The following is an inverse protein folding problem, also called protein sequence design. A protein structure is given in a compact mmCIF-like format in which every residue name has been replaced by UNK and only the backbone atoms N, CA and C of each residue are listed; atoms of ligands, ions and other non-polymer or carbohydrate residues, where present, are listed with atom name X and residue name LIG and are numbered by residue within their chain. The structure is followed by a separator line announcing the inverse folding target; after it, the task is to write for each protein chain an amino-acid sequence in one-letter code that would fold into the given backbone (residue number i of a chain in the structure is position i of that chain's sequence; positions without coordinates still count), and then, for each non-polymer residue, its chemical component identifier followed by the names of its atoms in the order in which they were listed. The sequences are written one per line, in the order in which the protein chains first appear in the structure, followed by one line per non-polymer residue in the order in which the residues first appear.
data_IF_307422410593
#
_entry.id   IF_307422410593
#
_cell.length_a   1.000
_cell.length_b   1.000
_cell.length_c   1.000
_cell.angle_alpha   90.00
_cell.angle_beta   90.00
_cell.angle_gamma   90.00
#
_symmetry.space_group_name_H-M   'P 1'
#
loop_
_entity.id
_entity.type
_entity.pdbx_description
1 polymer ?
#
# COMPACT_ATOMS: atom_id res chain seq x y z
N UNK A 1 13.34 17.54 4.76
CA UNK A 1 12.15 17.04 3.74
C UNK A 1 11.79 16.07 3.49
N UNK A 2 11.70 14.62 3.57
CA UNK A 2 11.68 13.19 3.02
C UNK A 2 11.00 13.95 1.94
N UNK A 3 12.16 12.86 0.97
CA UNK A 3 11.32 12.73 -0.34
C UNK A 3 10.16 12.18 -1.07
N UNK A 4 9.01 12.96 -1.79
CA UNK A 4 7.74 12.23 -1.96
C UNK A 4 7.59 10.90 -2.24
N UNK A 5 9.05 10.32 -2.58
CA UNK A 5 8.98 9.18 -2.96
C UNK A 5 9.18 7.89 -2.17
N UNK A 6 9.46 8.67 -0.82
CA UNK A 6 10.01 8.01 1.18
C UNK A 6 8.43 8.02 1.24
N UNK A 7 7.66 8.82 1.03
CA UNK A 7 6.39 8.99 1.75
C UNK A 7 5.53 7.67 2.28
N UNK A 8 5.23 7.50 3.60
CA UNK A 8 4.70 6.33 3.56
C UNK A 8 3.33 6.66 3.25
N UNK A 9 2.20 7.56 3.69
CA UNK A 9 1.25 7.85 2.63
C UNK A 9 1.13 9.45 2.53
N UNK A 10 0.43 9.55 1.24
CA UNK A 10 0.12 10.50 0.25
C UNK A 10 -1.85 11.17 0.45
N UNK A 11 -1.87 12.14 1.13
CA UNK A 11 -2.60 12.30 0.17
C UNK A 11 -3.70 12.12 -0.91
N UNK A 12 -4.95 11.49 -1.08
CA UNK A 12 -5.20 11.31 -2.88
C UNK A 12 -5.74 12.52 -3.48
N UNK A 13 -5.66 13.07 -3.39
CA UNK A 13 -5.55 14.30 -4.10
C UNK A 13 -4.14 15.01 -4.41
N UNK A 14 -4.03 15.13 -5.80
CA UNK A 14 -2.49 16.11 -6.08
C UNK A 14 -2.02 14.24 -6.75
N UNK A 15 -2.50 13.20 -6.44
CA UNK A 15 -2.02 12.25 -6.93
C UNK A 15 -2.58 11.62 -8.29
N UNK A 16 -1.46 11.37 -9.14
CA UNK A 16 -1.57 10.83 -10.62
C UNK A 16 -1.04 10.06 -11.26
N UNK A 17 -1.20 10.25 -12.59
CA UNK A 17 -0.01 9.13 -13.65
C UNK A 17 0.79 9.03 -13.12
N UNK A 18 1.48 10.13 -12.74
CA UNK A 18 3.11 10.16 -12.82
C UNK A 18 3.53 9.37 -11.60
N UNK A 19 2.78 9.17 -10.96
CA UNK A 19 2.86 8.33 -9.19
C UNK A 19 2.51 7.07 -9.16
N UNK A 20 2.44 6.07 -10.51
CA UNK A 20 2.34 4.71 -10.42
C UNK A 20 3.17 3.85 -9.76
N UNK A 21 4.12 4.46 -9.93
CA UNK A 21 4.89 3.61 -9.38
C UNK A 21 4.95 3.46 -7.52
N UNK A 22 4.56 4.68 -7.32
CA UNK A 22 4.58 4.92 -5.39
C UNK A 22 3.57 4.54 -5.56
N UNK A 23 2.14 4.69 -5.84
CA UNK A 23 0.99 4.49 -5.68
C UNK A 23 0.23 2.79 -5.73
N UNK A 24 0.61 2.97 -7.12
CA UNK A 24 -0.26 1.60 -8.03
C UNK A 24 -1.23 2.34 -8.83
N UNK A 25 -1.84 1.59 -10.18
CA UNK A 25 -2.45 2.30 -11.31
C UNK A 25 -4.44 2.74 -10.32
N UNK A 26 -4.58 1.93 -9.53
CA UNK A 26 -5.59 2.48 -8.89
C UNK A 26 -6.01 3.57 -8.23
N UNK A 27 -5.09 3.95 -7.69
CA UNK A 27 -4.77 5.37 -6.57
C UNK A 27 -4.12 6.49 -7.32
N UNK A 28 -3.52 6.14 -8.82
CA UNK A 28 -3.45 7.20 -9.55
C UNK A 28 -4.51 7.49 -10.35
N UNK A 29 -5.41 6.52 -11.17
CA UNK A 29 -6.64 7.02 -11.45
C UNK A 29 -7.98 7.58 -10.34
N UNK A 30 -7.46 7.22 -9.51
CA UNK A 30 -8.71 7.52 -8.15
C UNK A 30 -8.38 9.07 -8.25
N UNK A 31 -6.93 9.96 -7.87
CA UNK A 31 -6.47 10.89 -7.37
C UNK A 31 -6.59 11.83 -8.76
N UNK A 32 -6.52 11.17 -10.16
CA UNK A 32 -7.06 11.86 -11.34
C UNK A 32 -8.30 12.65 -11.21
N UNK A 33 -8.91 11.10 -11.02
CA UNK A 33 -10.38 11.51 -11.40
C UNK A 33 -10.93 12.60 -10.36
N UNK A 34 -10.35 12.76 -9.39
CA UNK A 34 -11.04 13.29 -8.09
C UNK A 34 -10.73 14.55 -8.44
N UNK A 35 -9.25 14.85 -8.86
CA UNK A 35 -8.21 16.00 -9.56
C UNK A 35 -9.78 16.58 -10.63
N UNK A 36 -9.61 16.35 -11.51
CA UNK A 36 -10.28 16.56 -13.15
C UNK A 36 -11.75 16.39 -13.32
N UNK A 37 -12.48 15.85 -12.29
CA UNK A 37 -14.02 15.64 -12.43
C UNK A 37 -14.87 15.87 -11.38
N UNK A 38 -13.91 15.95 -10.02
CA UNK A 38 -14.66 17.20 -9.11
C UNK A 38 -15.09 18.57 -9.35
N UNK A 39 -14.64 19.37 -10.12
CA UNK A 39 -15.05 20.45 -10.52
C UNK A 39 -15.78 20.41 -11.56
N UNK A 40 -15.99 19.16 -12.40
CA UNK A 40 -17.23 18.89 -13.24
C UNK A 40 -18.98 18.49 -12.62
N UNK A 41 -18.55 18.60 -11.20
CA UNK A 41 -19.78 17.99 -10.06
C UNK A 41 -19.37 16.69 -10.10
N UNK A 42 -18.68 15.96 -10.20
CA UNK A 42 -18.97 14.39 -9.74
C UNK A 42 -18.51 14.19 -8.77
N UNK A 43 -19.33 13.47 -7.70
CA UNK A 43 -18.70 13.46 -6.39
C UNK A 43 -17.78 12.27 -6.20
N UNK A 44 -16.41 12.35 -6.08
CA UNK A 44 -15.43 11.51 -5.69
C UNK A 44 -14.86 11.74 -4.34
N UNK A 45 -14.46 10.40 -3.31
CA UNK A 45 -14.86 10.76 -1.53
C UNK A 45 -13.07 10.94 -1.55
N UNK A 46 -12.24 11.79 -0.87
CA UNK A 46 -11.53 12.21 -0.98
C UNK A 46 -10.75 10.64 0.22
N UNK A 47 -9.31 10.84 -0.10
CA UNK A 47 -8.43 9.91 1.25
C UNK A 47 -6.84 10.10 1.59
N UNK A 48 -6.85 9.18 2.05
CA UNK A 48 -4.76 8.99 1.74
C UNK A 48 -4.52 8.26 1.22
N UNK A 49 -3.48 7.60 0.63
CA UNK A 49 -3.17 6.35 0.03
C UNK A 49 -1.77 6.09 0.80
N UNK A 50 -1.73 4.67 1.25
CA UNK A 50 -0.78 3.81 1.52
C UNK A 50 -0.12 3.21 0.55
N UNK A 51 1.40 4.00 0.31
CA UNK A 51 2.25 3.79 -0.42
C UNK A 51 3.15 2.45 -0.87
N UNK A 52 3.62 1.95 -1.67
CA UNK A 52 4.71 1.23 -2.06
C UNK A 52 5.40 1.20 -1.30
N UNK A 53 6.28 2.28 -0.79
CA UNK A 53 7.20 2.98 -0.61
C UNK A 53 6.95 2.47 1.49
N UNK A 54 5.94 2.98 1.97
CA UNK A 54 5.23 1.44 3.13
C UNK A 54 5.70 0.06 3.05
N UNK A 55 4.74 -0.38 2.47
CA UNK A 55 4.80 -1.96 1.77
C UNK A 55 5.77 -2.15 2.10
N UNK A 56 7.42 -1.94 1.36
CA UNK A 56 8.35 -2.38 1.55
C UNK A 56 9.26 -2.22 2.84
N UNK A 57 8.93 -0.90 3.68
CA UNK A 57 9.20 -0.43 4.78
C UNK A 57 8.74 -1.74 5.64
N UNK A 58 7.14 -2.02 5.62
CA UNK A 58 6.58 -3.02 6.60
C UNK A 58 7.12 -4.52 6.36
N UNK A 59 7.88 -4.52 4.92
CA UNK A 59 8.32 -6.23 4.47
C UNK A 59 9.59 -6.30 4.98
N UNK A 60 10.56 -5.05 5.48
CA UNK A 60 11.78 -5.15 5.43
C UNK A 60 11.76 -4.92 6.99
N UNK A 61 11.21 -4.36 7.61
CA UNK A 61 11.67 -3.58 9.19
C UNK A 61 10.93 -5.03 9.86
N UNK A 62 10.12 -6.06 9.44
CA UNK A 62 9.48 -7.15 10.16
C UNK A 62 10.33 -8.69 9.78
N UNK A 63 11.17 -8.34 8.62
CA UNK A 63 11.79 -9.18 7.82
C UNK A 63 10.96 -10.17 6.92
N UNK A 64 9.74 -10.32 6.66
CA UNK A 64 9.17 -10.98 5.88
C UNK A 64 9.41 -11.55 4.64
N UNK A 65 10.25 -10.73 4.15
CA UNK A 65 10.88 -11.14 3.18
C UNK A 65 11.93 -12.08 3.02
N UNK A 66 12.55 -12.29 4.14
CA UNK A 66 13.20 -13.66 4.41
C UNK A 66 12.48 -14.94 4.23
N UNK A 67 11.02 -14.77 4.85
CA UNK A 67 9.94 -15.48 5.38
C UNK A 67 9.44 -15.71 3.98
N UNK A 68 8.93 -14.89 3.03
CA UNK A 68 8.43 -14.97 1.97
C UNK A 68 9.08 -15.71 1.02
N UNK A 69 10.47 -15.17 1.20
CA UNK A 69 11.62 -16.47 0.08
C UNK A 69 11.74 -17.12 0.32
N UNK A 70 12.13 -17.90 1.39
CA UNK A 70 11.65 -18.98 2.32
C UNK A 70 11.07 -19.88 1.90
N UNK A 71 9.69 -19.55 1.58
CA UNK A 71 8.31 -20.04 1.48
C UNK A 71 8.21 -20.37 -0.17
N UNK A 72 8.54 -19.94 -0.71
CA UNK A 72 8.94 -19.67 -2.60
C UNK A 72 9.97 -20.22 -2.74
N UNK A 73 10.97 -20.80 -2.38
CA UNK A 73 11.97 -21.58 -2.64
C UNK A 73 11.81 -22.72 -2.92
N UNK A 74 11.77 -23.32 -4.40
CA UNK A 74 11.59 -24.79 -4.53
C UNK A 74 10.31 -24.95 -5.20
N UNK A 75 9.35 -24.13 -4.79
CA UNK A 75 7.97 -24.34 -4.98
C UNK A 75 7.66 -24.47 -6.61
N UNK A 76 6.81 -25.67 -6.06
CA UNK A 76 5.97 -25.73 -8.05
C UNK A 76 4.74 -24.99 -8.15
N UNK A 77 5.03 -23.78 -9.57
CA UNK A 77 4.14 -23.53 -9.75
C UNK A 77 3.01 -23.72 -10.54
N UNK A 78 3.99 -24.91 -10.91
CA UNK A 78 2.30 -25.49 -11.82
C UNK A 78 1.26 -26.75 -10.84
N UNK A 79 1.77 -26.77 -9.73
CA UNK A 79 0.93 -27.46 -8.49
C UNK A 79 0.16 -26.72 -7.91
N UNK A 80 -1.14 -26.33 -8.18
CA UNK A 80 -2.17 -25.21 -7.95
C UNK A 80 -2.41 -25.51 -6.53
N UNK A 81 -2.22 -26.67 -5.71
CA UNK A 81 -2.41 -27.34 -4.28
C UNK A 81 -1.61 -26.60 -3.22
N UNK A 82 -0.12 -26.70 -3.78
CA UNK A 82 1.28 -26.45 -3.24
C UNK A 82 1.17 -24.82 -3.00
N UNK A 83 0.80 -24.18 -4.05
CA UNK A 83 0.36 -22.77 -4.12
C UNK A 83 -0.39 -22.56 -3.45
N UNK A 84 -1.76 -22.76 -3.73
CA UNK A 84 -2.63 -22.46 -2.68
C UNK A 84 -2.25 -22.31 -1.24
N UNK A 85 -1.28 -23.90 -0.68
CA UNK A 85 -0.64 -23.70 0.58
C UNK A 85 0.09 -22.90 0.97
N UNK A 86 1.03 -22.51 0.33
CA UNK A 86 2.25 -21.37 0.72
C UNK A 86 2.00 -19.54 0.14
N UNK A 87 0.62 -19.56 -0.56
CA UNK A 87 0.13 -18.21 -0.29
C UNK A 87 -0.60 -18.77 0.40
N UNK A 88 -1.36 -19.22 1.44
CA UNK A 88 -2.09 -19.19 2.40
C UNK A 88 -1.09 -18.92 3.91
N UNK A 89 -0.16 -19.31 3.74
CA UNK A 89 1.15 -19.50 4.65
C UNK A 89 1.59 -18.37 4.85
N UNK A 90 2.14 -17.81 3.54
CA UNK A 90 2.43 -16.24 3.04
C UNK A 90 1.55 -15.54 3.93
N UNK A 91 0.35 -15.06 3.76
CA UNK A 91 -0.91 -14.11 4.26
C UNK A 91 -1.04 -14.89 5.31
N UNK A 92 -1.00 -15.86 6.28
CA UNK A 92 -1.18 -15.94 7.45
C UNK A 92 -0.05 -15.04 8.05
N UNK A 93 1.31 -15.31 7.54
CA UNK A 93 2.26 -14.80 8.03
C UNK A 93 2.10 -13.09 8.27
N UNK A 94 1.87 -12.46 6.89
CA UNK A 94 1.97 -10.89 6.79
C UNK A 94 0.78 -10.47 8.05
N UNK A 95 -0.47 -11.13 7.97
CA UNK A 95 -1.52 -10.45 9.29
C UNK A 95 -1.03 -10.77 10.52
N UNK A 96 0.00 -11.65 11.23
CA UNK A 96 0.77 -12.13 12.70
C UNK A 96 1.30 -10.78 12.81
N UNK A 97 2.42 -9.85 11.55
CA UNK A 97 3.09 -8.81 11.74
C UNK A 97 2.41 -7.58 12.41
N UNK A 98 2.90 -6.72 13.65
CA UNK A 98 1.96 -5.72 14.03
C UNK A 98 2.71 -4.61 12.95
N UNK A 99 1.91 -3.96 12.35
CA UNK A 99 2.48 -2.55 11.59
C UNK A 99 3.84 -1.68 12.39
N UNK A 100 4.96 -1.55 11.97
CA UNK A 100 6.08 -0.63 12.36
C UNK A 100 5.44 0.97 12.98
N UNK A 101 5.66 1.47 14.19
CA UNK A 101 5.52 2.41 14.93
C UNK A 101 5.31 3.59 14.15
N UNK A 102 6.48 4.27 12.87
CA UNK A 102 6.22 4.93 12.63
C UNK A 102 5.09 4.62 11.07
N UNK A 103 4.95 3.43 10.28
CA UNK A 103 3.65 3.06 9.57
C UNK A 103 2.24 3.51 9.97
N UNK A 104 1.91 2.62 11.58
CA UNK A 104 1.05 2.90 12.31
C UNK A 104 0.40 4.60 12.64
N UNK A 105 1.83 5.26 13.11
CA UNK A 105 1.67 6.72 13.59
C UNK A 105 1.17 7.33 11.95
N UNK A 106 1.77 7.39 11.21
CA UNK A 106 1.31 8.31 9.67
C UNK A 106 -0.56 7.50 8.88
N UNK A 107 -0.35 6.73 9.23
CA UNK A 107 -1.62 5.60 8.91
C UNK A 107 -2.83 6.65 9.58
N UNK A 108 -3.05 6.53 11.07
CA UNK A 108 -3.44 7.41 11.96
C UNK A 108 -3.55 8.54 11.72
N UNK A 109 -2.74 9.58 11.37
CA UNK A 109 -2.35 10.62 11.30
C UNK A 109 -3.75 10.78 10.25
N UNK A 110 -2.91 10.23 8.94
CA UNK A 110 -3.94 10.36 7.76
C UNK A 110 -5.78 10.15 8.06
N UNK A 111 -6.35 9.11 8.90
CA UNK A 111 -7.32 9.60 9.46
C UNK A 111 -7.57 10.31 10.10
N UNK A 112 -6.95 11.02 10.91
CA UNK A 112 -7.52 12.28 11.96
C UNK A 112 -7.48 13.14 10.92
N UNK A 113 -6.60 13.14 9.96
CA UNK A 113 -7.08 14.09 9.02
C UNK A 113 -8.17 14.24 7.68
N UNK A 114 -8.69 13.11 7.94
CA UNK A 114 -10.00 13.03 7.03
C UNK A 114 -11.03 13.20 7.73
N UNK A 115 -11.17 12.97 9.61
CA UNK A 115 -12.11 13.37 10.25
C UNK A 115 -12.37 14.53 10.50
N UNK A 116 -11.20 15.50 10.00
CA UNK A 116 -11.61 17.31 10.31
C UNK A 116 -12.41 17.79 8.92
N UNK A 117 -12.40 16.94 7.55
CA UNK A 117 -13.28 16.82 6.31
C UNK A 117 -14.48 16.89 6.40
#
# INVERSE_FOLDING_TARGET
MKKRTEALILPMKGVGIQDVALVGGKNASLGEMLTRLSPKGVRIPDGFIVTAYAYRQFISKTKLDEIIKRRLEGLNVHNVRELAKCGKAIREAIRRYPFPAEIKREIIAGYRSLEKQ
#
